data_IF_867512070214
#
_entry.id   IF_867512070214
#
_cell.length_a   1.000
_cell.length_b   1.000
_cell.length_c   1.000
_cell.angle_alpha   90.00
_cell.angle_beta   90.00
_cell.angle_gamma   90.00
#
_symmetry.space_group_name_H-M   'P 1'
#
loop_
_entity.id
_entity.type
_entity.pdbx_description
1 polymer ?
#
# COMPACT_ATOMS: atom_id res chain seq x y z
N UNK A 1 23.22 -20.06 0.55
CA UNK A 1 22.33 -20.69 1.05
C UNK A 1 20.72 -19.79 1.25
N UNK A 2 20.19 -20.97 1.31
CA UNK A 2 18.20 -20.24 1.80
C UNK A 2 18.68 -19.69 2.66
N UNK A 3 17.92 -18.55 3.28
CA UNK A 3 18.30 -18.00 4.60
C UNK A 3 17.28 -18.75 5.50
N UNK A 4 17.77 -19.22 6.58
CA UNK A 4 16.66 -19.87 7.45
C UNK A 4 15.68 -18.97 8.58
N UNK A 5 14.44 -18.64 7.99
CA UNK A 5 13.68 -17.54 8.43
C UNK A 5 13.35 -18.29 9.81
N UNK A 6 13.34 -19.44 10.04
CA UNK A 6 12.48 -20.02 11.33
C UNK A 6 12.12 -19.53 12.63
N UNK A 7 13.55 -18.43 13.01
CA UNK A 7 13.71 -17.88 14.24
C UNK A 7 13.88 -16.22 13.59
N UNK A 8 13.19 -15.84 12.39
CA UNK A 8 13.57 -14.70 12.11
C UNK A 8 12.52 -13.73 12.77
N UNK A 9 13.15 -12.25 13.13
CA UNK A 9 12.37 -11.30 13.89
C UNK A 9 12.42 -9.81 13.35
N UNK A 10 11.92 -9.17 13.90
CA UNK A 10 12.03 -7.80 13.69
C UNK A 10 11.61 -6.78 14.40
N UNK A 11 11.86 -5.48 14.89
CA UNK A 11 11.59 -4.39 15.98
C UNK A 11 10.70 -3.58 15.62
N UNK A 12 9.83 -4.03 15.86
CA UNK A 12 8.46 -3.14 15.35
C UNK A 12 7.95 -2.47 17.08
N UNK A 13 6.63 -1.32 16.40
CA UNK A 13 5.64 -0.99 17.64
C UNK A 13 4.79 -1.55 17.71
N UNK A 14 4.38 -2.08 18.83
CA UNK A 14 3.25 -3.02 19.48
C UNK A 14 2.04 -1.87 19.42
N UNK A 15 0.86 -2.09 18.66
CA UNK A 15 0.00 -0.89 19.24
C UNK A 15 -1.38 -1.53 19.96
N UNK A 16 -2.11 -1.06 20.37
CA UNK A 16 -3.44 -1.34 21.49
C UNK A 16 -4.08 -2.37 21.48
N UNK A 17 -4.28 -2.79 19.85
CA UNK A 17 -5.16 -3.85 19.42
C UNK A 17 -4.27 -5.22 18.73
N UNK A 18 -2.80 -5.21 19.74
CA UNK A 18 -1.75 -6.15 19.68
C UNK A 18 -1.01 -6.04 17.56
N UNK A 19 -1.73 -5.34 17.02
CA UNK A 19 -0.52 -5.59 15.58
C UNK A 19 0.46 -4.65 15.57
N UNK A 20 1.47 -4.82 14.62
CA UNK A 20 2.71 -4.16 14.96
C UNK A 20 2.76 -3.28 13.57
N UNK A 21 3.29 -1.96 13.92
CA UNK A 21 3.82 -1.05 13.10
C UNK A 21 5.30 -1.23 13.09
N UNK A 22 5.86 -0.68 11.72
CA UNK A 22 7.27 -0.50 11.80
C UNK A 22 7.61 1.62 11.38
N UNK A 23 6.64 1.90 11.78
CA UNK A 23 6.76 3.40 12.33
C UNK A 23 5.51 3.77 13.21
N UNK A 24 5.71 4.84 13.65
CA UNK A 24 5.18 5.66 14.63
C UNK A 24 4.45 6.82 14.07
N UNK A 25 4.29 6.53 13.22
CA UNK A 25 3.22 8.27 12.80
C UNK A 25 2.36 9.40 13.35
N UNK A 26 1.98 10.52 13.72
CA UNK A 26 0.95 11.09 14.05
C UNK A 26 0.51 11.83 12.98
N UNK A 27 -0.50 11.40 12.13
CA UNK A 27 -1.21 11.92 10.89
C UNK A 27 -2.10 12.86 11.50
N UNK A 28 -2.70 13.79 10.68
CA UNK A 28 -3.55 14.48 10.34
C UNK A 28 -4.40 14.55 9.52
N UNK A 29 -5.62 14.16 9.61
CA UNK A 29 -6.42 13.06 8.55
C UNK A 29 -7.37 13.94 8.39
N UNK A 30 -7.76 14.95 7.03
CA UNK A 30 -8.72 15.28 6.71
C UNK A 30 -9.62 14.33 6.40
N UNK A 31 -11.37 14.63 6.41
CA UNK A 31 -12.31 14.24 6.29
C UNK A 31 -12.62 14.20 4.62
N UNK A 32 -12.32 15.68 4.21
CA UNK A 32 -12.77 15.81 2.71
C UNK A 32 -12.22 16.97 2.85
N UNK A 33 -12.28 17.22 1.44
CA UNK A 33 -11.12 18.62 0.48
C UNK A 33 -11.31 19.62 1.15
N UNK A 34 -12.22 20.15 1.93
CA UNK A 34 -12.90 21.59 2.70
C UNK A 34 -11.77 21.70 3.79
N UNK A 35 -11.13 20.59 4.39
CA UNK A 35 -10.54 20.58 5.71
C UNK A 35 -9.08 20.53 5.44
N UNK A 36 -8.59 20.14 4.43
CA UNK A 36 -7.09 19.78 3.83
C UNK A 36 -6.60 21.31 4.91
N UNK A 37 -6.83 22.17 4.28
CA UNK A 37 -6.73 23.43 4.42
C UNK A 37 -5.98 23.27 6.13
N UNK A 38 -7.22 23.52 7.38
CA UNK A 38 -6.68 23.26 8.25
C UNK A 38 -5.65 21.89 8.80
N UNK A 39 -5.83 20.65 8.34
CA UNK A 39 -4.80 19.62 7.72
C UNK A 39 -3.51 19.97 8.30
N UNK A 40 -3.22 20.73 6.72
CA UNK A 40 -1.40 21.55 6.67
C UNK A 40 -1.38 22.13 7.68
N UNK A 41 -1.87 22.94 8.05
CA UNK A 41 -1.83 24.33 9.01
C UNK A 41 -1.59 23.56 10.16
N UNK A 42 -2.02 22.38 10.66
CA UNK A 42 -1.85 21.71 12.15
C UNK A 42 -0.64 21.11 11.97
N UNK A 43 -0.12 20.61 10.63
CA UNK A 43 0.98 19.78 10.18
C UNK A 43 1.90 20.47 10.28
N UNK A 44 2.10 21.89 9.65
CA UNK A 44 2.53 22.61 9.76
C UNK A 44 3.62 23.31 10.94
N UNK A 45 2.64 23.74 11.93
CA UNK A 45 2.87 24.04 13.53
C UNK A 45 3.38 23.30 13.97
N UNK A 46 3.03 21.53 14.14
CA UNK A 46 3.52 20.78 15.05
C UNK A 46 4.94 19.99 14.39
N UNK A 47 5.72 20.25 14.49
CA UNK A 47 6.81 19.08 13.81
C UNK A 47 6.71 17.63 14.50
N UNK A 48 6.76 16.90 13.54
CA UNK A 48 6.21 15.47 13.76
C UNK A 48 4.95 14.89 13.39
N UNK A 49 4.14 15.60 13.12
CA UNK A 49 3.19 15.34 12.53
C UNK A 49 2.96 15.93 11.08
N UNK A 50 2.16 15.16 10.61
CA UNK A 50 1.91 14.80 8.90
C UNK A 50 0.26 14.94 8.52
N UNK A 51 0.28 16.22 7.42
CA UNK A 51 -1.19 15.92 7.14
C UNK A 51 -1.86 15.14 6.11
N UNK A 52 -2.36 14.35 5.64
CA UNK A 52 -2.85 13.73 4.49
C UNK A 52 -3.94 13.96 4.01
N UNK A 53 -3.83 14.97 2.95
CA UNK A 53 -4.27 16.28 2.16
C UNK A 53 -5.20 15.55 1.18
N UNK A 54 -6.34 15.34 0.31
CA UNK A 54 -6.89 14.78 -0.70
C UNK A 54 -8.21 15.51 -1.69
N UNK A 55 -8.42 14.97 -3.18
CA UNK A 55 -9.16 15.59 -3.44
C UNK A 55 -10.54 15.44 -3.49
N UNK A 56 -11.28 14.71 -2.50
CA UNK A 56 -12.62 14.16 -2.43
C UNK A 56 -13.35 14.10 -1.05
N UNK A 57 -14.29 14.66 -0.79
CA UNK A 57 -14.98 14.65 0.28
C UNK A 57 -16.21 14.78 0.31
N UNK A 58 -17.50 15.48 0.38
CA UNK A 58 -18.86 15.38 0.28
C UNK A 58 -19.37 15.21 -1.04
N UNK A 59 -20.70 15.00 -0.88
CA UNK A 59 -21.80 13.86 -2.22
C UNK A 59 -20.99 12.98 -2.38
N UNK A 60 -20.29 12.46 -1.97
CA UNK A 60 -20.44 10.78 -2.59
C UNK A 60 -21.13 9.93 -1.83
N UNK A 61 -21.95 9.18 -2.48
CA UNK A 61 -22.85 8.23 -1.90
C UNK A 61 -23.08 6.75 -2.13
N UNK A 62 -23.34 5.84 -1.65
CA UNK A 62 -23.38 4.68 -1.64
C UNK A 62 -22.24 3.63 -1.63
N UNK A 63 -21.61 2.70 -2.57
CA UNK A 63 -20.35 2.13 -2.27
C UNK A 63 -19.16 2.78 -2.57
N UNK A 64 -19.44 4.04 -3.03
CA UNK A 64 -18.32 5.24 -3.50
C UNK A 64 -17.97 5.86 -1.58
N UNK A 65 -18.83 6.37 -0.94
CA UNK A 65 -19.11 6.79 0.52
C UNK A 65 -18.56 6.03 1.08
N UNK A 66 -19.09 4.65 0.90
CA UNK A 66 -18.27 4.00 2.18
C UNK A 66 -16.71 3.32 1.53
N UNK A 67 -16.20 2.90 0.35
CA UNK A 67 -14.62 3.33 0.18
C UNK A 67 -14.01 4.38 0.76
N UNK A 68 -14.99 5.93 0.50
CA UNK A 68 -14.23 7.07 1.57
C UNK A 68 -13.91 6.40 2.77
N UNK A 69 -15.38 6.40 3.65
CA UNK A 69 -14.75 5.72 4.96
C UNK A 69 -13.68 4.84 5.65
N UNK A 70 -14.32 3.51 4.57
CA UNK A 70 -13.20 2.68 4.66
C UNK A 70 -11.46 3.04 4.23
N UNK A 71 -11.32 3.43 3.69
CA UNK A 71 -9.88 3.97 2.96
C UNK A 71 -9.49 5.25 4.49
N UNK A 72 -10.38 5.84 4.89
CA UNK A 72 -9.78 6.74 5.67
C UNK A 72 -9.79 6.61 7.20
N UNK A 73 -10.96 5.51 7.87
CA UNK A 73 -10.47 4.74 9.07
C UNK A 73 -9.45 3.70 9.13
N UNK A 74 -9.03 2.82 7.85
CA UNK A 74 -8.03 2.03 7.97
C UNK A 74 -6.78 2.40 7.30
N UNK A 75 -6.80 3.96 6.96
CA UNK A 75 -5.47 4.52 7.40
C UNK A 75 -5.13 5.11 8.66
N UNK A 76 -6.01 5.83 9.18
CA UNK A 76 -5.69 5.94 10.63
C UNK A 76 -5.75 5.22 11.55
N UNK A 77 -6.40 3.82 11.04
CA UNK A 77 -6.17 2.50 11.76
C UNK A 77 -4.53 1.71 11.57
N UNK A 78 -4.26 2.33 10.37
CA UNK A 78 -3.18 1.56 9.98
C UNK A 78 -1.81 0.82 11.40
N UNK A 79 -1.53 0.17 11.16
CA UNK A 79 -0.15 0.34 12.66
C UNK A 79 1.08 0.90 12.84
N UNK A 80 1.67 1.59 11.00
CA UNK A 80 2.35 2.46 11.23
C UNK A 80 2.06 3.93 12.23
N UNK A 81 0.82 4.19 11.77
CA UNK A 81 0.08 5.50 12.68
C UNK A 81 -0.29 4.80 14.34
N UNK A 82 0.45 6.07 14.90
CA UNK A 82 0.54 5.85 16.72
C UNK A 82 -0.48 6.64 16.86
N UNK A 83 -0.45 7.79 16.53
CA UNK A 83 -2.34 9.19 17.01
C UNK A 83 -2.59 9.57 15.28
N UNK A 84 -3.84 9.88 15.79
CA UNK A 84 -4.71 10.55 14.79
C UNK A 84 -5.28 11.58 15.39
N UNK A 85 -5.20 12.77 14.30
CA UNK A 85 -6.00 13.82 14.60
C UNK A 85 -7.10 14.04 13.11
N UNK A 86 -8.29 14.05 13.74
CA UNK A 86 -9.21 13.59 12.43
C UNK A 86 -9.60 15.02 12.49
N UNK A 87 -9.75 16.08 10.94
CA UNK A 87 -10.21 17.03 10.61
C UNK A 87 -11.41 16.79 10.18
N UNK A 88 -12.76 17.34 10.05
CA UNK A 88 -13.91 17.57 8.74
C UNK A 88 -14.73 18.14 8.92
N UNK A 89 -15.71 19.34 7.92
CA UNK A 89 -16.09 20.66 7.96
C UNK A 89 -17.43 20.39 8.60
N UNK A 90 -17.65 19.12 9.09
CA UNK A 90 -18.84 18.95 9.68
C UNK A 90 -18.92 17.58 10.78
N UNK A 91 -19.42 17.56 12.01
CA UNK A 91 -18.79 16.45 13.40
C UNK A 91 -19.60 14.90 13.04
N UNK A 92 -20.79 15.21 12.00
CA UNK A 92 -21.19 13.30 11.90
C UNK A 92 -20.01 12.63 11.08
N UNK A 93 -19.76 13.09 10.25
CA UNK A 93 -18.84 12.41 9.23
C UNK A 93 -17.26 12.36 9.74
N UNK A 94 -16.77 13.29 10.78
CA UNK A 94 -15.51 13.88 11.50
C UNK A 94 -15.85 12.42 12.92
N UNK A 95 -16.55 12.49 13.44
CA UNK A 95 -16.90 11.18 14.42
C UNK A 95 -16.56 9.91 13.96
N UNK A 96 -17.69 9.56 12.78
CA UNK A 96 -18.04 8.55 11.96
C UNK A 96 -16.66 7.86 11.98
N UNK A 97 -15.30 8.92 11.36
CA UNK A 97 -13.92 7.95 11.60
C UNK A 97 -13.35 7.84 12.52
N UNK A 98 -13.31 8.76 13.22
CA UNK A 98 -12.83 8.75 14.85
C UNK A 98 -13.21 7.57 15.96
N UNK A 99 -14.66 7.48 15.81
CA UNK A 99 -15.30 5.77 16.20
C UNK A 99 -14.57 4.77 15.58
N UNK A 100 -14.14 4.76 14.42
CA UNK A 100 -14.10 3.95 13.47
C UNK A 100 -12.20 3.86 14.00
N UNK A 101 -11.62 4.55 13.78
CA UNK A 101 -10.10 3.95 14.24
C UNK A 101 -10.01 3.98 16.31
N UNK A 102 -11.05 4.61 16.58
CA UNK A 102 -11.17 4.14 17.93
C UNK A 102 -11.40 2.48 18.67
N UNK A 103 -11.92 1.63 17.49
CA UNK A 103 -11.77 0.59 17.47
C UNK A 103 -10.68 -0.44 18.04
N UNK A 104 -9.73 0.55 17.51
CA UNK A 104 -8.37 -0.30 17.45
C UNK A 104 -7.94 0.13 18.90
N UNK A 105 -8.44 0.86 19.51
CA UNK A 105 -7.49 1.30 20.99
C UNK A 105 -6.57 2.50 20.49
N UNK A 106 -6.22 3.13 19.42
CA UNK A 106 -5.50 3.78 19.27
C UNK A 106 -5.97 5.22 19.87
N UNK A 107 -5.10 5.88 19.81
CA UNK A 107 -5.58 7.57 20.32
C UNK A 107 -5.68 8.40 19.09
N UNK A 108 -7.14 8.94 18.57
CA UNK A 108 -7.90 9.58 18.18
C UNK A 108 -8.63 10.99 18.72
N UNK A 109 -8.59 12.00 18.17
CA UNK A 109 -9.53 12.87 18.49
C UNK A 109 -9.88 13.61 16.83
N UNK A 110 -11.24 13.88 17.07
CA UNK A 110 -11.74 14.66 15.89
C UNK A 110 -12.19 16.29 16.10
N UNK A 111 -12.15 17.14 15.45
CA UNK A 111 -12.49 18.75 15.23
C UNK A 111 -13.50 18.68 13.83
N UNK A 112 -14.60 19.23 14.42
CA UNK A 112 -15.46 20.21 13.53
C UNK A 112 -14.72 21.16 13.03
N UNK A 113 -14.79 21.77 12.02
CA UNK A 113 -15.01 23.46 11.34
C UNK A 113 -16.20 24.28 11.28
N UNK A 114 -17.05 23.47 10.94
CA UNK A 114 -18.48 24.17 11.39
C UNK A 114 -19.03 24.67 12.76
N UNK A 115 -19.30 26.04 12.63
CA UNK A 115 -19.61 26.66 13.84
C UNK A 115 -18.16 27.23 14.65
N UNK A 116 -16.99 26.46 14.12
CA UNK A 116 -16.09 27.25 14.85
C UNK A 116 -15.31 27.71 14.34
N UNK A 117 -14.98 27.50 12.42
CA UNK A 117 -13.93 28.16 12.05
C UNK A 117 -13.00 27.93 12.12
N UNK A 118 -11.77 28.08 11.55
CA UNK A 118 -10.52 27.65 10.69
C UNK A 118 -9.76 27.73 12.01
N UNK A 119 -9.84 28.77 12.47
CA UNK A 119 -8.69 29.33 13.61
C UNK A 119 -8.66 28.64 14.90
N UNK A 120 -10.28 28.52 15.00
CA UNK A 120 -10.25 27.47 16.79
C UNK A 120 -10.09 26.62 16.73
N UNK A 121 -10.66 25.92 15.37
CA UNK A 121 -10.17 24.63 15.17
C UNK A 121 -8.60 24.22 14.74
N UNK A 122 -7.86 25.07 14.29
CA UNK A 122 -6.51 24.81 13.80
C UNK A 122 -5.92 24.88 15.40
N UNK A 123 -6.10 25.85 16.01
CA UNK A 123 -5.45 25.47 17.33
C UNK A 123 -6.09 24.78 18.29
N UNK A 124 -7.37 24.20 18.80
CA UNK A 124 -7.29 22.94 19.44
C UNK A 124 -6.67 21.64 18.74
N UNK A 125 -6.68 21.71 17.50
CA UNK A 125 -6.41 20.72 17.07
C UNK A 125 -4.81 20.32 17.03
N UNK A 126 -4.01 21.64 17.36
CA UNK A 126 -2.43 21.85 17.47
C UNK A 126 -2.43 21.43 18.78
N UNK A 127 -3.04 21.75 19.50
CA UNK A 127 -2.84 21.67 20.88
C UNK A 127 -2.90 19.78 20.97
N UNK A 128 -3.83 18.70 20.59
CA UNK A 128 -3.71 17.88 20.76
C UNK A 128 -2.67 16.83 19.71
N UNK A 129 -2.39 17.90 18.87
CA UNK A 129 -1.35 16.80 17.81
C UNK A 129 -0.42 17.11 18.48
N UNK A 130 0.31 17.94 19.04
CA UNK A 130 1.66 18.18 20.25
C UNK A 130 1.52 17.22 21.03
N UNK A 131 0.61 16.76 21.93
CA UNK A 131 0.53 16.31 22.98
C UNK A 131 0.61 14.42 22.24
N UNK A 132 0.16 14.20 21.00
CA UNK A 132 0.50 12.97 20.43
C UNK A 132 1.57 12.48 20.02
N UNK A 133 2.17 13.67 19.49
CA UNK A 133 3.56 13.24 18.90
C UNK A 133 4.96 13.65 20.18
N UNK A 134 4.37 13.68 21.37
CA UNK A 134 5.01 14.01 22.10
C UNK A 134 4.69 12.33 22.94
N UNK A 135 3.89 12.04 23.10
CA UNK A 135 3.03 10.75 23.45
C UNK A 135 4.19 9.40 22.56
N UNK A 136 3.87 9.53 21.00
CA UNK A 136 4.17 8.71 20.52
C UNK A 136 5.63 8.70 20.43
N UNK A 137 6.91 9.76 20.78
CA UNK A 137 8.26 10.13 20.94
C UNK A 137 8.78 8.84 21.81
N UNK A 138 8.28 8.76 22.64
CA UNK A 138 8.24 8.15 24.09
C UNK A 138 8.30 6.25 23.61
N UNK A 139 7.46 6.29 22.42
CA UNK A 139 6.99 4.93 22.18
C UNK A 139 8.43 4.25 22.17
N UNK A 140 8.62 2.60 22.13
CA UNK A 140 9.57 2.08 22.19
C UNK A 140 9.34 0.68 21.51
N UNK A 141 10.59 -0.04 20.37
CA UNK A 141 10.48 -0.68 19.44
C UNK A 141 10.47 -1.79 20.48
N UNK A 142 9.75 -3.09 19.94
CA UNK A 142 9.90 -4.54 20.42
C UNK A 142 10.09 -5.90 19.54
N UNK A 143 10.66 -6.50 20.31
CA UNK A 143 11.29 -7.74 18.85
C UNK A 143 10.15 -8.43 18.67
N UNK A 144 9.51 -9.17 17.36
CA UNK A 144 8.47 -9.40 17.15
C UNK A 144 8.80 -10.51 16.41
N UNK A 145 8.30 -11.95 16.22
CA UNK A 145 7.92 -12.72 15.37
C UNK A 145 7.67 -12.26 13.83
N UNK A 146 8.24 -12.96 12.96
CA UNK A 146 8.19 -12.42 11.22
C UNK A 146 6.56 -12.61 11.06
N UNK A 147 5.69 -13.65 11.54
CA UNK A 147 4.55 -13.55 11.31
C UNK A 147 3.17 -12.42 11.55
N UNK A 148 3.66 -11.63 12.37
CA UNK A 148 3.42 -10.08 13.17
C UNK A 148 3.41 -9.49 11.57
N UNK A 149 4.61 -9.67 10.84
CA UNK A 149 4.77 -8.54 9.29
C UNK A 149 3.83 -8.88 8.28
N UNK A 150 3.21 -7.48 7.98
CA UNK A 150 2.02 -7.67 7.28
C UNK A 150 3.18 -6.92 5.45
N UNK A 151 2.95 -7.63 4.56
CA UNK A 151 3.82 -7.13 3.42
C UNK A 151 2.94 -6.91 1.98
N UNK A 152 2.67 -5.62 1.39
CA UNK A 152 2.40 -5.62 0.70
C UNK A 152 3.25 -5.43 -0.84
N UNK A 153 2.48 -5.89 -2.30
CA UNK A 153 3.43 -5.38 -3.46
C UNK A 153 2.50 -4.85 -4.30
N UNK A 154 2.84 -4.17 -5.09
CA UNK A 154 2.40 -4.15 -6.33
C UNK A 154 3.77 -2.89 -7.45
N UNK A 155 3.73 -3.75 -9.04
CA UNK A 155 4.69 -2.68 -9.77
C UNK A 155 4.09 -1.96 -10.77
N UNK A 156 5.27 -1.10 -10.85
CA UNK A 156 4.76 0.34 -11.88
C UNK A 156 6.30 0.89 -12.85
N UNK A 157 5.79 1.14 -13.45
CA UNK A 157 6.56 1.67 -15.02
C UNK A 157 7.22 0.47 -15.28
N UNK A 158 6.51 -0.51 -15.70
CA UNK A 158 7.09 -2.06 -15.96
C UNK A 158 7.39 -2.18 -17.55
N UNK A 159 8.43 -2.81 -17.62
CA UNK A 159 9.09 -3.33 -18.30
C UNK A 159 9.36 -4.66 -18.52
N UNK A 160 10.03 -5.51 -19.89
CA UNK A 160 10.65 -6.69 -19.52
C UNK A 160 11.35 -6.94 -18.69
N UNK A 161 12.12 -6.56 -17.97
CA UNK A 161 13.13 -6.61 -16.97
C UNK A 161 12.41 -6.66 -15.33
N UNK A 162 11.21 -5.93 -15.71
CA UNK A 162 10.20 -5.92 -14.51
C UNK A 162 9.50 -7.32 -14.56
N UNK A 163 8.97 -8.08 -15.61
CA UNK A 163 8.54 -9.72 -15.54
C UNK A 163 9.33 -10.77 -15.26
N UNK A 164 10.87 -10.36 -15.51
CA UNK A 164 12.16 -11.14 -15.79
C UNK A 164 12.75 -11.13 -14.44
N UNK A 165 12.68 -10.33 -14.13
CA UNK A 165 13.80 -9.83 -12.92
C UNK A 165 13.07 -9.27 -11.61
N UNK A 166 12.21 -8.33 -11.49
CA UNK A 166 11.87 -7.68 -10.48
C UNK A 166 10.85 -8.17 -9.87
N UNK A 167 9.87 -8.38 -10.78
CA UNK A 167 8.78 -9.24 -10.25
C UNK A 167 8.95 -10.77 -9.57
N UNK A 168 9.99 -11.47 -10.58
CA UNK A 168 10.62 -13.51 -9.94
C UNK A 168 11.15 -12.34 -8.41
N UNK A 169 12.25 -11.93 -8.02
CA UNK A 169 12.85 -11.28 -7.00
C UNK A 169 11.22 -11.42 -5.94
N UNK A 170 10.13 -10.45 -6.21
CA UNK A 170 9.29 -10.29 -5.12
C UNK A 170 8.70 -11.97 -4.78
N UNK A 171 8.64 -12.25 -6.12
CA UNK A 171 8.05 -13.61 -5.76
C UNK A 171 8.83 -14.44 -4.96
N UNK A 172 10.05 -14.69 -5.24
CA UNK A 172 10.95 -15.39 -4.41
C UNK A 172 11.12 -15.46 -2.77
N UNK A 173 10.61 -13.45 -2.84
CA UNK A 173 11.06 -13.45 -1.14
C UNK A 173 9.16 -13.82 -0.60
N UNK A 174 8.22 -13.91 -1.82
CA UNK A 174 7.04 -14.30 -0.94
C UNK A 174 6.78 -15.94 -0.67
N UNK A 175 7.65 -16.50 -1.68
CA UNK A 175 7.73 -18.00 -1.24
C UNK A 175 8.31 -18.34 0.12
N UNK A 176 9.72 -17.28 0.27
CA UNK A 176 10.42 -17.40 1.54
C UNK A 176 9.23 -16.88 2.39
N UNK A 177 8.54 -15.61 2.57
CA UNK A 177 7.67 -15.53 3.89
C UNK A 177 6.56 -16.30 4.13
N UNK A 178 6.26 -16.55 3.31
CA UNK A 178 4.47 -17.16 3.24
C UNK A 178 4.56 -18.52 4.29
N UNK A 179 5.22 -19.67 3.99
CA UNK A 179 5.35 -20.46 5.10
C UNK A 179 5.54 -19.72 6.59
N UNK A 180 6.37 -19.08 6.92
CA UNK A 180 6.50 -18.34 8.26
C UNK A 180 4.90 -17.47 8.91
N UNK A 181 4.18 -17.61 8.09
CA UNK A 181 2.75 -16.96 8.64
C UNK A 181 2.42 -15.59 8.63
N UNK A 182 3.49 -15.04 7.44
CA UNK A 182 3.48 -13.34 7.09
C UNK A 182 1.96 -12.90 6.14
N UNK A 183 1.24 -11.78 7.02
CA UNK A 183 -0.10 -11.74 5.43
C UNK A 183 0.77 -10.88 4.43
N UNK A 184 0.05 -11.23 3.25
CA UNK A 184 1.31 -10.99 1.93
C UNK A 184 -0.31 -10.31 1.49
N UNK A 185 -0.12 -9.36 0.51
CA UNK A 185 -1.50 -9.20 -0.72
C UNK A 185 -0.36 -8.78 -1.99
N UNK A 186 -1.51 -8.51 -2.91
CA UNK A 186 -1.22 -8.36 -4.39
C UNK A 186 -2.32 -8.09 -4.67
N UNK A 187 -2.77 -7.37 -6.26
CA UNK A 187 -4.10 -6.30 -6.67
C UNK A 187 -3.53 -6.24 -8.19
N UNK A 188 -4.04 -5.44 -8.57
CA UNK A 188 -4.10 -4.98 -9.95
C UNK A 188 -4.81 -5.41 -10.75
N UNK A 189 -6.02 -5.62 -10.60
CA UNK A 189 -7.18 -6.71 -11.26
C UNK A 189 -7.01 -6.56 -13.07
N UNK A 190 -7.12 -4.94 -13.39
CA UNK A 190 -6.89 -5.10 -14.53
C UNK A 190 -5.61 -5.41 -15.30
N UNK A 191 -4.28 -5.62 -14.59
CA UNK A 191 -3.33 -6.11 -14.77
C UNK A 191 -3.01 -8.16 -15.19
N UNK A 192 -4.20 -8.31 -14.78
CA UNK A 192 -4.44 -9.89 -14.88
C UNK A 192 -5.22 -10.06 -15.97
N UNK A 193 -5.42 -9.13 -16.85
CA UNK A 193 -6.14 -9.11 -17.95
C UNK A 193 -5.62 -10.77 -19.28
N UNK A 194 -6.38 -11.79 -19.49
CA UNK A 194 -5.04 -13.02 -20.20
C UNK A 194 -4.42 -13.63 -19.11
N UNK A 195 -4.36 -13.16 -18.33
CA UNK A 195 -3.56 -14.03 -17.58
C UNK A 195 -4.14 -14.32 -15.67
N UNK A 196 -5.50 -14.38 -15.96
CA UNK A 196 -5.99 -14.50 -14.47
C UNK A 196 -6.70 -15.84 -14.47
N UNK A 197 -6.78 -16.61 -15.25
CA UNK A 197 -6.63 -18.22 -15.40
C UNK A 197 -5.88 -18.63 -14.46
N UNK A 198 -4.49 -18.10 -14.66
CA UNK A 198 -3.60 -19.08 -13.79
C UNK A 198 -3.71 -18.37 -12.07
N UNK A 199 -3.65 -17.41 -12.13
CA UNK A 199 -4.09 -16.74 -10.39
C UNK A 199 -5.23 -17.70 -9.91
N UNK A 200 -6.11 -18.62 -10.85
CA UNK A 200 -7.26 -18.73 -10.80
C UNK A 200 -7.08 -20.58 -10.07
N UNK A 201 -6.37 -20.87 -10.56
CA UNK A 201 -5.53 -22.16 -10.46
C UNK A 201 -4.88 -21.83 -9.17
N UNK A 202 -4.50 -20.89 -8.96
CA UNK A 202 -4.02 -21.34 -7.43
C UNK A 202 -4.45 -20.46 -6.27
N UNK A 203 -5.78 -20.25 -6.07
CA UNK A 203 -6.20 -19.88 -5.12
C UNK A 203 -7.05 -21.57 -4.55
N UNK A 204 -6.68 -21.37 -2.96
CA UNK A 204 -6.75 -22.54 -2.10
C UNK A 204 -7.70 -23.56 -1.84
N UNK A 205 -8.91 -22.32 -2.20
CA UNK A 205 -10.58 -23.27 -2.27
C UNK A 205 -11.42 -22.81 -3.42
N UNK A 206 -12.04 -23.19 -3.72
CA UNK A 206 -13.46 -23.23 -4.75
C UNK A 206 -13.79 -22.11 -4.14
N UNK A 207 -14.23 -21.72 -2.93
CA UNK A 207 -14.63 -20.42 -2.79
C UNK A 207 -14.14 -19.03 -2.94
N UNK A 208 -12.84 -19.12 -3.16
CA UNK A 208 -12.03 -18.15 -2.92
C UNK A 208 -11.82 -18.19 -4.23
N UNK A 209 -11.44 -19.07 -5.13
CA UNK A 209 -11.54 -19.25 -6.69
C UNK A 209 -12.88 -18.67 -6.90
N UNK A 210 -13.76 -18.38 -7.11
CA UNK A 210 -15.16 -18.06 -7.41
C UNK A 210 -15.14 -16.49 -7.01
N UNK A 211 -14.55 -15.90 -5.64
CA UNK A 211 -14.74 -14.49 -5.46
C UNK A 211 -13.55 -13.84 -6.24
N UNK A 212 -12.82 -14.64 -6.33
CA UNK A 212 -11.38 -13.98 -7.27
C UNK A 212 -12.21 -13.82 -8.71
N UNK A 213 -12.46 -15.47 -9.44
CA UNK A 213 -13.32 -14.86 -10.87
C UNK A 213 -14.83 -13.74 -10.42
N UNK A 214 -15.58 -13.35 -9.60
CA UNK A 214 -16.55 -12.50 -9.74
C UNK A 214 -15.93 -11.06 -9.38
N UNK A 215 -14.22 -10.67 -8.83
CA UNK A 215 -13.98 -9.11 -8.85
C UNK A 215 -13.26 -9.26 -10.28
N UNK A 216 -12.65 -10.20 -10.76
CA UNK A 216 -12.48 -9.84 -12.22
C UNK A 216 -13.26 -9.50 -13.08
N UNK A 217 -14.28 -10.12 -13.09
CA UNK A 217 -15.67 -9.99 -14.19
C UNK A 217 -16.32 -8.96 -13.76
N UNK A 218 -16.44 -8.08 -12.19
CA UNK A 218 -16.80 -6.83 -12.53
C UNK A 218 -16.01 -6.21 -13.12
N UNK A 219 -14.51 -6.20 -12.80
CA UNK A 219 -13.65 -4.99 -13.58
C UNK A 219 -13.99 -5.52 -15.06
N UNK A 220 -14.15 -5.85 -15.91
CA UNK A 220 -14.47 -6.16 -17.25
C UNK A 220 -16.02 -5.86 -17.44
N UNK A 221 -16.83 -6.08 -16.95
CA UNK A 221 -18.00 -4.96 -16.73
C UNK A 221 -17.81 -3.57 -16.53
N UNK A 222 -16.93 -2.75 -15.59
CA UNK A 222 -16.32 -1.53 -15.49
C UNK A 222 -15.73 -0.98 -17.36
N UNK A 223 -15.11 -1.92 -17.53
CA UNK A 223 -14.08 -1.46 -18.83
C UNK A 223 -15.48 -1.17 -19.96
N UNK A 224 -16.26 -2.22 -20.08
CA UNK A 224 -17.44 -2.27 -20.97
C UNK A 224 -18.67 -1.02 -20.82
N UNK A 225 -18.59 -0.58 -19.34
CA UNK A 225 -19.62 0.60 -19.31
C UNK A 225 -18.57 1.63 -19.73
N UNK A 226 -17.30 1.91 -20.29
CA UNK A 226 -16.47 2.51 -20.24
C UNK A 226 -16.74 2.99 -21.76
N UNK A 227 -17.34 1.93 -22.68
CA UNK A 227 -17.89 2.06 -24.57
C UNK A 227 -16.07 1.71 -25.06
N UNK A 228 -15.48 0.95 -24.36
CA UNK A 228 -14.33 0.31 -24.82
C UNK A 228 -14.38 -1.27 -24.11
N UNK A 229 -13.55 -2.05 -25.41
CA UNK A 229 -13.92 -3.34 -25.25
C UNK A 229 -12.41 -4.02 -24.59
N UNK A 230 -11.34 -2.90 -24.07
CA UNK A 230 -10.13 -3.11 -23.58
C UNK A 230 -9.53 -1.74 -23.20
N UNK A 231 -8.40 -2.04 -22.84
CA UNK A 231 -7.59 -1.33 -22.16
C UNK A 231 -6.44 -0.40 -22.61
N UNK A 232 -6.20 -1.16 -23.90
CA UNK A 232 -4.98 -0.29 -25.58
C UNK A 232 -4.62 0.76 -25.13
N UNK A 233 -5.70 1.72 -25.29
CA UNK A 233 -5.68 3.16 -24.83
C UNK A 233 -4.39 3.66 -23.18
N UNK A 234 -4.70 2.92 -22.54
CA UNK A 234 -4.14 3.17 -21.14
C UNK A 234 -2.72 2.24 -20.65
N UNK A 235 -3.63 0.65 -21.31
CA UNK A 235 -2.74 -0.33 -20.51
C UNK A 235 -2.09 -1.44 -21.70
N UNK A 236 -1.15 -1.59 -22.14
CA UNK A 236 0.38 -1.47 -21.68
C UNK A 236 0.39 0.08 -21.97
N UNK A 237 0.95 1.00 -20.74
CA UNK A 237 1.16 2.83 -21.24
C UNK A 237 2.26 2.30 -22.54
N UNK A 238 2.39 3.49 -22.97
CA UNK A 238 3.60 4.15 -23.95
C UNK A 238 5.07 3.69 -23.80
N UNK A 239 5.04 3.86 -21.91
CA UNK A 239 6.16 3.63 -21.55
C UNK A 239 6.81 1.80 -21.09
N UNK A 240 5.76 1.35 -20.89
CA UNK A 240 5.70 -0.02 -21.04
C UNK A 240 6.13 -1.04 -22.49
N UNK A 241 5.14 -0.07 -23.75
CA UNK A 241 5.51 -0.60 -25.07
C UNK A 241 6.89 -0.55 -25.42
N UNK A 242 7.55 0.86 -25.45
CA UNK A 242 8.82 1.44 -25.24
C UNK A 242 9.97 0.48 -24.81
N UNK A 243 9.45 -0.18 -22.85
CA UNK A 243 10.44 -0.90 -22.25
C UNK A 243 9.80 -1.97 -22.71
N UNK A 244 9.37 -2.56 -23.59
CA UNK A 244 8.86 -3.71 -24.40
C UNK A 244 7.92 -5.31 -23.95
N UNK A 245 6.89 -4.26 -23.30
CA UNK A 245 6.17 -4.83 -22.78
C UNK A 245 4.42 -4.75 -24.28
N UNK A 246 4.21 -5.46 -25.25
CA UNK A 246 3.45 -4.91 -26.62
C UNK A 246 2.04 -5.36 -25.84
N UNK A 247 1.44 -5.94 -25.06
CA UNK A 247 0.48 -6.62 -25.01
C UNK A 247 -0.19 -6.67 -23.83
N UNK A 248 -1.52 -6.61 -23.11
CA UNK A 248 -1.68 -6.89 -21.63
C UNK A 248 -1.20 -8.20 -21.23
N UNK A 249 -1.46 -9.06 -22.20
CA UNK A 249 -1.22 -10.37 -21.71
C UNK A 249 0.64 -10.73 -21.05
N UNK A 250 1.35 -10.08 -22.03
CA UNK A 250 2.22 -10.15 -21.92
C UNK A 250 2.61 -9.51 -20.40
N UNK A 251 2.48 -7.94 -19.98
CA UNK A 251 1.87 -7.65 -18.93
C UNK A 251 1.64 -8.22 -17.92
N UNK A 252 0.82 -9.29 -17.79
CA UNK A 252 -0.24 -9.61 -17.07
C UNK A 252 0.51 -10.71 -16.45
N UNK A 253 1.21 -11.55 -17.46
CA UNK A 253 2.54 -12.99 -17.14
C UNK A 253 3.28 -12.75 -16.50
N UNK A 254 4.15 -11.40 -16.71
CA UNK A 254 5.20 -10.51 -15.89
C UNK A 254 4.73 -10.01 -14.49
N UNK A 255 3.15 -9.51 -14.51
CA UNK A 255 2.49 -9.07 -13.22
C UNK A 255 2.69 -10.19 -11.96
N UNK A 256 2.11 -11.71 -12.48
CA UNK A 256 1.99 -12.87 -11.83
C UNK A 256 2.71 -13.19 -11.44
N UNK A 257 4.27 -12.76 -11.68
CA UNK A 257 5.74 -13.27 -10.84
C UNK A 257 5.85 -12.98 -9.58
N UNK A 258 5.40 -11.79 -9.47
CA UNK A 258 5.15 -11.13 -8.28
C UNK A 258 4.77 -12.26 -7.00
N UNK A 259 3.94 -13.25 -7.21
CA UNK A 259 3.11 -14.17 -6.20
C UNK A 259 3.85 -15.78 -5.82
N UNK A 260 5.24 -15.49 -6.41
CA UNK A 260 6.35 -16.46 -6.02
C UNK A 260 5.60 -17.98 -7.13
N UNK A 261 6.01 -18.87 -6.75
CA UNK A 261 5.60 -19.95 -7.12
C UNK A 261 5.33 -21.31 -6.16
N UNK A 262 5.39 -20.85 -4.78
CA UNK A 262 4.91 -21.74 -3.65
C UNK A 262 3.75 -21.11 -3.21
N UNK A 263 3.25 -20.17 -2.88
CA UNK A 263 2.14 -19.71 -2.52
C UNK A 263 0.99 -19.68 -3.18
N UNK A 264 -0.12 -20.10 -2.13
CA UNK A 264 -1.57 -20.24 -2.97
C UNK A 264 -2.23 -19.23 -2.07
N UNK A 265 -3.30 -19.18 -3.16
CA UNK A 265 -3.78 -17.26 -2.90
C UNK A 265 -4.94 -17.85 -1.56
N UNK A 266 -5.33 -17.59 -0.62
CA UNK A 266 -5.63 -17.96 0.82
C UNK A 266 -7.08 -17.49 0.89
N UNK A 267 -7.52 -15.83 0.24
CA UNK A 267 -8.66 -14.63 0.43
C UNK A 267 -8.67 -14.07 -0.85
N UNK A 268 -9.36 -13.50 -1.00
CA UNK A 268 -9.80 -12.05 -2.01
C UNK A 268 -10.40 -10.87 -0.75
N UNK A 269 -10.15 -9.44 -1.31
CA UNK A 269 -10.67 -9.02 -0.38
C UNK A 269 -11.10 -7.76 -1.89
N UNK A 270 -11.82 -6.89 -1.12
CA UNK A 270 -12.26 -5.80 -2.09
C UNK A 270 -11.06 -4.37 -1.40
N UNK A 271 -11.85 -3.59 -1.69
CA UNK A 271 -10.46 -2.46 -2.11
C UNK A 271 -10.43 -1.85 -0.28
N UNK A 272 -9.59 -1.85 0.19
CA UNK A 272 -8.60 -1.22 1.47
C UNK A 272 -9.22 -1.91 2.54
N UNK A 273 -10.29 -3.61 2.55
CA UNK A 273 -10.35 -4.73 3.27
C UNK A 273 -9.16 -5.35 3.74
N UNK A 274 -9.80 -5.43 5.43
CA UNK A 274 -8.39 -6.09 5.84
C UNK A 274 -8.90 -7.21 6.05
N UNK A 275 -7.46 -8.29 5.81
CA UNK A 275 -7.59 -9.81 5.37
C UNK A 275 -8.06 -10.43 6.79
N UNK A 276 -8.58 -11.18 6.90
CA UNK A 276 -8.99 -12.16 8.32
C UNK A 276 -8.08 -12.95 8.57
N UNK A 277 -6.78 -13.18 8.31
CA UNK A 277 -5.72 -13.91 8.71
C UNK A 277 -4.72 -14.01 8.04
N UNK A 278 -3.38 -14.52 8.12
CA UNK A 278 -1.70 -14.88 7.05
C UNK A 278 -2.62 -15.60 6.27
N UNK A 279 -1.82 -15.43 5.31
CA UNK A 279 -1.71 -15.83 4.05
C UNK A 279 -1.30 -14.70 2.53
N UNK A 280 -1.45 -15.77 1.27
CA UNK A 280 -1.21 -14.87 0.14
C UNK A 280 -3.04 -13.76 0.00
N UNK A 281 -3.02 -12.76 -0.11
CA UNK A 281 -4.44 -12.45 -0.49
C UNK A 281 -4.32 -11.32 -1.73
N UNK A 282 -5.24 -11.66 -2.23
CA UNK A 282 -5.95 -10.70 -3.58
C UNK A 282 -6.53 -9.74 -3.15
N UNK A 283 -5.86 -8.53 -3.76
CA UNK A 283 -7.05 -6.96 -3.19
C UNK A 283 -7.68 -6.21 -4.53
N UNK A 284 -8.85 -6.49 -4.66
CA UNK A 284 -9.81 -5.50 -6.03
C UNK A 284 -9.02 -4.61 -6.18
N UNK A 285 -8.24 -3.60 -7.24
CA UNK A 285 -7.62 -2.44 -6.93
C UNK A 285 -7.58 -2.56 -7.99
N UNK A 286 -7.95 -1.14 -8.75
CA UNK A 286 -6.89 -0.65 -10.02
C UNK A 286 -5.28 -0.82 -10.46
N UNK A 287 -4.91 -0.30 -11.19
CA UNK A 287 -3.60 -0.47 -11.46
C UNK A 287 -2.74 0.90 -11.16
N UNK A 288 -3.52 1.93 -11.06
CA UNK A 288 -3.01 3.05 -10.88
C UNK A 288 -1.92 2.88 -9.39
N UNK A 289 -0.99 3.60 -9.57
CA UNK A 289 0.21 3.17 -8.15
C UNK A 289 -0.42 3.82 -6.60
N UNK A 290 -0.22 4.90 -6.81
CA UNK A 290 -0.99 5.59 -5.61
C UNK A 290 -2.07 5.53 -4.96
N UNK A 291 -3.17 4.95 -5.79
CA UNK A 291 -4.46 4.14 -5.20
C UNK A 291 -4.45 3.30 -4.44
N UNK A 292 -3.51 2.34 -5.09
CA UNK A 292 -3.18 0.68 -4.47
C UNK A 292 -2.32 0.62 -3.16
N UNK A 293 -1.09 1.27 -3.50
CA UNK A 293 -0.76 1.54 -2.08
C UNK A 293 -1.31 2.10 -0.93
N UNK A 294 -2.25 3.16 -1.52
CA UNK A 294 -3.33 4.14 -0.25
C UNK A 294 -4.31 2.81 0.43
N UNK A 295 -4.87 2.01 -0.82
CA UNK A 295 -5.68 0.89 -0.44
C UNK A 295 -4.75 -0.35 0.50
N UNK A 296 -3.11 -0.79 -0.08
CA UNK A 296 -2.75 -1.39 1.02
C UNK A 296 -2.09 -0.70 2.13
N UNK A 297 -2.33 0.55 2.14
CA UNK A 297 -2.11 1.28 3.91
C UNK A 297 -3.42 1.06 4.05
N UNK A 298 -4.55 1.57 3.69
CA UNK A 298 -5.43 1.22 4.65
C UNK A 298 -6.35 -0.25 5.08
N UNK A 299 -5.46 -1.01 4.18
CA UNK A 299 -5.81 -2.62 4.92
C UNK A 299 -4.80 -2.93 5.75
N UNK A 300 -4.38 -2.20 6.48
CA UNK A 300 -2.99 -2.22 7.51
C UNK A 300 -1.87 -3.10 6.81
N UNK A 301 -1.26 -3.19 5.97
CA UNK A 301 -0.31 -3.24 5.69
C UNK A 301 0.82 -2.59 5.72
N UNK A 302 2.02 -3.17 6.28
CA UNK A 302 3.04 -1.74 6.98
C UNK A 302 4.79 -1.88 6.26
N UNK A 303 4.83 -2.77 5.29
CA UNK A 303 5.82 -2.30 4.33
C UNK A 303 5.42 -2.67 2.87
N UNK A 304 5.99 -2.16 2.02
CA UNK A 304 5.65 -2.47 0.31
C UNK A 304 6.51 -2.75 -0.48
N UNK A 305 6.60 -3.93 -1.15
CA UNK A 305 7.44 -4.07 -2.05
C UNK A 305 7.05 -3.59 -3.67
N UNK A 306 8.15 -2.87 -4.15
CA UNK A 306 7.42 -1.75 -5.52
C UNK A 306 8.10 -2.32 -6.68
N UNK A 307 8.17 -3.39 -7.29
CA UNK A 307 9.23 -3.62 -8.16
C UNK A 307 8.90 -2.82 -9.50
N UNK A 308 10.09 -2.34 -10.11
CA UNK A 308 10.03 -1.60 -11.50
C UNK A 308 10.94 -1.75 -12.47
N UNK A 309 10.86 -1.13 -13.79
CA UNK A 309 11.38 -1.43 -14.94
C UNK A 309 12.52 -0.38 -15.24
N UNK A 310 11.47 0.76 -15.71
CA UNK A 310 12.03 2.28 -16.00
C UNK A 310 12.69 2.96 -14.94
N UNK A 311 11.86 2.64 -13.21
CA UNK A 311 11.98 3.65 -12.34
C UNK A 311 10.52 4.23 -12.49
N UNK A 312 10.11 4.37 -10.92
CA UNK A 312 9.27 5.36 -10.15
C UNK A 312 9.44 6.34 -8.79
N UNK A 313 8.66 6.79 -8.74
CA UNK A 313 9.09 7.85 -7.88
C UNK A 313 8.16 7.90 -6.84
N UNK A 314 6.57 7.15 -6.43
CA UNK A 314 5.81 6.50 -5.93
C UNK A 314 6.27 6.33 -4.37
N UNK A 315 5.54 7.05 -3.49
CA UNK A 315 5.83 6.81 -1.74
C UNK A 315 4.40 6.39 -1.39
N UNK A 316 4.31 6.74 -0.23
CA UNK A 316 2.96 6.94 0.92
C UNK A 316 3.50 7.02 1.73
N UNK A 317 2.69 8.09 2.31
CA UNK A 317 2.96 8.92 3.67
C UNK A 317 3.18 8.11 5.26
N UNK A 318 2.42 6.94 5.66
CA UNK A 318 2.55 5.92 6.16
C UNK A 318 3.03 4.49 6.13
N UNK A 319 3.31 4.50 4.49
CA UNK A 319 3.49 3.07 3.91
C UNK A 319 5.27 2.52 3.46
N UNK A 320 5.77 2.43 3.98
CA UNK A 320 7.19 2.21 3.85
C UNK A 320 6.92 1.62 2.57
N UNK A 321 7.68 2.18 0.94
CA UNK A 321 8.16 1.61 -0.51
C UNK A 321 9.14 1.43 -0.31
N UNK A 322 9.30 0.04 -0.49
CA UNK A 322 10.55 -0.42 -1.00
C UNK A 322 10.64 -0.47 -2.67
N UNK A 323 11.37 -0.07 -3.09
CA UNK A 323 11.61 0.05 -4.70
C UNK A 323 12.89 -0.68 -5.28
N UNK A 324 12.29 -1.74 -6.21
CA UNK A 324 13.22 -3.01 -6.54
C UNK A 324 13.34 -3.03 -7.91
N UNK A 325 14.51 -2.97 -8.54
CA UNK A 325 14.49 -2.88 -9.95
C UNK A 325 15.87 -3.93 -11.07
N UNK A 326 15.82 -4.72 -11.69
CA UNK A 326 16.48 -5.36 -12.61
C UNK A 326 16.94 -4.57 -13.93
N UNK A 327 16.46 -3.83 -14.25
CA UNK A 327 17.18 -2.68 -15.78
C UNK A 327 18.45 -1.74 -15.06
N UNK A 328 19.34 -2.41 -15.94
CA UNK A 328 20.32 -1.84 -15.28
C UNK A 328 20.74 -0.68 -15.46
N UNK A 329 19.90 0.10 -17.08
CA UNK A 329 20.11 1.25 -17.14
C UNK A 329 19.23 1.86 -15.90
N UNK A 330 18.03 1.47 -15.72
CA UNK A 330 17.60 2.72 -14.64
C UNK A 330 17.88 2.88 -12.84
N UNK A 331 18.93 1.37 -12.69
CA UNK A 331 19.56 1.47 -11.96
C UNK A 331 20.91 2.94 -11.64
N UNK A 332 21.10 2.92 -12.88
CA UNK A 332 22.51 4.17 -13.12
C UNK A 332 21.49 5.24 -13.55
N UNK A 333 20.65 5.24 -14.12
CA UNK A 333 19.89 6.74 -13.81
C UNK A 333 19.43 7.28 -13.33
N UNK A 334 18.10 6.49 -12.43
CA UNK A 334 17.51 6.78 -10.92
C UNK A 334 18.11 6.43 -9.60
N UNK A 335 18.99 5.71 -9.78
CA UNK A 335 19.84 5.26 -8.21
C UNK A 335 18.97 5.92 -7.04
N UNK A 336 18.61 6.95 -7.00
CA UNK A 336 18.40 7.69 -5.91
C UNK A 336 16.73 7.25 -5.31
N UNK A 337 16.21 6.50 -6.46
CA UNK A 337 14.43 6.10 -6.12
C UNK A 337 14.86 4.49 -5.68
N UNK A 338 16.07 3.85 -5.91
CA UNK A 338 16.10 2.62 -5.98
C UNK A 338 16.76 1.82 -4.81
N UNK A 339 15.92 1.19 -3.62
CA UNK A 339 16.30 0.70 -2.52
C UNK A 339 17.01 -0.58 -2.58
N UNK A 340 16.49 -1.63 -4.01
CA UNK A 340 17.17 -2.62 -3.43
C UNK A 340 17.68 -3.26 -5.40
N UNK A 341 19.01 -3.19 -5.89
CA UNK A 341 19.50 -3.57 -7.43
C UNK A 341 19.11 -4.76 -7.36
N UNK A 342 18.71 -5.52 -8.30
CA UNK A 342 18.93 -6.79 -8.52
C UNK A 342 19.05 -7.08 -10.24
N UNK A 343 19.71 -6.17 -10.85
CA UNK A 343 20.24 -6.13 -12.44
C UNK A 343 20.64 -7.31 -13.01
N UNK A 344 22.00 -7.33 -11.69
CA UNK A 344 22.30 -9.11 -11.59
C UNK A 344 22.03 -10.07 -12.04
N UNK A 345 20.47 -10.17 -11.76
CA UNK A 345 19.42 -11.18 -12.78
C UNK A 345 19.98 -11.22 -14.17
N UNK A 346 19.75 -10.43 -14.67
CA UNK A 346 19.52 -10.37 -16.12
C UNK A 346 21.50 -10.93 -16.51
N UNK A 347 22.14 -10.44 -15.47
CA UNK A 347 23.37 -10.59 -16.25
C UNK A 347 24.20 -12.10 -15.72
N UNK A 348 23.22 -13.19 -15.14
CA UNK A 348 24.05 -14.15 -14.28
C UNK A 348 25.20 -14.03 -13.23
N UNK A 349 24.88 -12.56 -12.88
CA UNK A 349 26.00 -12.47 -11.53
C UNK A 349 25.38 -12.67 -10.63
N UNK A 350 23.68 -13.15 -10.04
CA UNK A 350 22.70 -13.32 -9.18
C UNK A 350 21.99 -14.14 -9.29
N UNK A 351 21.73 -15.24 -8.60
CA UNK A 351 20.82 -16.45 -8.55
C UNK A 351 19.69 -15.58 -7.88
N UNK A 352 18.37 -15.89 -8.40
CA UNK A 352 16.87 -16.08 -7.89
C UNK A 352 16.65 -15.80 -6.37
N UNK A 353 17.42 -17.04 -5.71
CA UNK A 353 17.70 -16.80 -4.25
C UNK A 353 18.16 -15.94 -3.42
N UNK A 354 19.71 -14.98 -4.20
CA UNK A 354 20.55 -14.58 -4.11
C UNK A 354 19.78 -12.83 -4.27
N UNK A 355 18.63 -12.65 -4.73
CA UNK A 355 17.82 -11.41 -4.95
C UNK A 355 16.86 -11.62 -4.59
N UNK A 356 15.85 -12.66 -4.12
CA UNK A 356 15.37 -12.89 -3.02
C UNK A 356 15.98 -12.25 -1.51
N UNK A 357 17.06 -12.88 -1.25
CA UNK A 357 17.37 -12.40 0.01
C UNK A 357 18.09 -11.05 0.41
N UNK A 358 18.63 -10.36 -0.91
CA UNK A 358 18.44 -8.96 -0.98
C UNK A 358 17.69 -8.20 -1.20
N UNK A 359 16.39 -8.36 -1.29
CA UNK A 359 14.70 -7.86 -1.02
C UNK A 359 14.46 -7.71 0.56
N UNK A 360 14.79 -8.99 1.16
CA UNK A 360 14.73 -9.60 2.24
C UNK A 360 15.61 -8.98 3.44
N UNK A 361 16.73 -8.75 3.22
CA UNK A 361 17.77 -8.03 3.89
C UNK A 361 17.20 -6.41 3.74
N UNK A 362 17.11 -6.29 3.12
CA UNK A 362 16.00 -4.67 2.77
C UNK A 362 14.84 -4.33 3.58
N UNK A 363 14.11 -5.42 3.82
CA UNK A 363 12.59 -5.30 4.17
C UNK A 363 12.52 -5.21 5.57
N UNK A 364 14.24 -6.54 6.44
CA UNK A 364 14.38 -6.28 7.88
C UNK A 364 14.82 -4.87 7.96
N UNK A 365 15.81 -4.20 7.50
CA UNK A 365 16.66 -3.31 7.44
C UNK A 365 15.34 -2.21 7.71
N UNK A 366 14.51 -2.37 6.93
CA UNK A 366 12.92 -0.79 6.82
C UNK A 366 12.11 -1.39 8.14
N UNK A 367 12.03 -2.41 8.28
CA UNK A 367 11.37 -2.82 9.68
C UNK A 367 11.64 -2.21 10.72
N UNK A 368 13.17 -2.62 10.80
CA UNK A 368 14.12 -2.01 12.23
C UNK A 368 14.55 -0.60 11.83
N UNK A 369 13.70 0.54 10.71
CA UNK A 369 13.54 1.73 11.31
C UNK A 369 14.89 2.46 10.35
N UNK A 370 15.06 1.59 9.00
CA UNK A 370 15.97 2.23 7.65
C UNK A 370 14.70 2.77 6.64
N UNK A 371 14.90 4.17 6.43
CA UNK A 371 14.33 4.60 5.51
C UNK A 371 14.28 4.13 4.34
N UNK A 372 13.34 4.24 3.49
CA UNK A 372 13.32 3.74 1.99
C UNK A 372 13.79 4.62 1.29
N UNK A 373 14.07 4.77 0.19
CA UNK A 373 14.20 6.12 -1.13
C UNK A 373 13.63 7.13 -1.05
N UNK A 374 11.95 6.84 -0.92
CA UNK A 374 10.68 7.28 -1.25
C UNK A 374 10.62 8.31 0.07
N UNK A 375 11.09 7.41 1.08
CA UNK A 375 10.62 8.38 2.45
C UNK A 375 11.71 9.24 2.39
N UNK A 376 13.18 9.41 2.18
CA UNK A 376 13.92 10.22 2.18
C UNK A 376 13.96 11.55 1.56
N UNK A 377 12.89 11.01 0.27
CA UNK A 377 12.84 11.62 -1.20
C UNK A 377 11.88 12.49 -0.27
N UNK A 378 10.53 11.97 0.16
CA UNK A 378 9.59 12.91 0.71
C UNK A 378 8.13 12.73 -0.07
N UNK A 379 8.58 11.20 -0.71
CA UNK A 379 7.17 11.04 -1.51
C UNK A 379 6.23 10.38 -0.82
N UNK A 380 5.13 11.40 -0.94
CA UNK A 380 3.49 10.79 0.24
C UNK A 380 2.63 10.78 -1.49
N UNK A 381 2.53 10.22 -1.66
CA UNK A 381 1.36 9.94 -2.60
C UNK A 381 0.12 9.66 -1.72
N UNK A 382 -0.81 10.35 -1.83
CA UNK A 382 -1.69 9.96 -1.06
C UNK A 382 -2.85 9.69 -1.91
N UNK A 383 -3.77 8.86 -2.20
CA UNK A 383 -5.11 9.14 -3.61
C UNK A 383 -5.82 7.98 -3.09
N UNK A 384 -7.06 8.77 -2.95
CA UNK A 384 -8.66 7.94 -2.35
C UNK A 384 -9.31 7.31 -4.17
N UNK A 385 -9.43 6.10 -4.16
CA UNK A 385 -10.01 5.53 -5.39
C UNK A 385 -11.37 6.47 -5.05
N UNK A 386 -12.30 6.57 -6.41
CA UNK A 386 -13.42 6.87 -6.71
C UNK A 386 -13.76 5.74 -7.61
N UNK A 387 -15.36 5.84 -7.28
CA UNK A 387 -16.19 4.37 -8.41
C UNK A 387 -16.99 5.31 -9.36
N UNK A 388 -17.34 6.46 -8.68
CA UNK A 388 -18.65 7.01 -9.51
C UNK A 388 -18.75 8.64 -9.47
N UNK A 389 -19.57 9.25 -10.00
CA UNK A 389 -20.01 10.71 -10.13
C UNK A 389 -20.24 11.13 -8.79
N UNK A 390 -19.91 12.68 -8.18
CA UNK A 390 -20.82 13.07 -7.38
C UNK A 390 -21.94 13.50 -7.21
N UNK A 391 -22.99 13.37 -6.36
CA UNK A 391 -24.17 13.41 -6.44
C UNK A 391 -24.68 15.33 -6.93
#
# INVERSE_FOLDING_TARGET
MASDLSNATFWGFRRENGRIGVRRHVIILPVDDLSNAAAEAVAHNIKGAMALPHPYGRLQFGADLDLHFRTLIGTGANPNVAAVVVIGIEDGWTQRIVDGIAKTGKPVTGFGIELHGDHDTIMRASKIAKEYVQWASELRREERPLKDLWVSTKCGESDTTSGCGANPTVGNAFDKLYPHGVTLVFGETTELTGGEHLVAARCRTEAVRKKFQFMFDRYQAVINRHKTNDLSESQPTKGNIAGGLTTIEEKALGNIQKIGRKCLVDGVIDKGEVPSGPGLWFMDSSSAAAEMVTLCAASGYVVHFFPTGQGNVIGNPILPVIKLCANPRTVRTMSEHIDVDVSGLLRREMSPDDAGDKLLDCMFRTANGRLTAAEALGHREFVLTRLYESA
#
